data_IF_095674593156
#
_entry.id   IF_095674593156
#
_cell.length_a   1.000
_cell.length_b   1.000
_cell.length_c   1.000
_cell.angle_alpha   90.00
_cell.angle_beta   90.00
_cell.angle_gamma   90.00
#
_symmetry.space_group_name_H-M   'P 1'
#
loop_
_entity.id
_entity.type
_entity.pdbx_description
1 polymer ?
#
# COMPACT_ATOMS: atom_id res chain seq x y z
N UNK A 1 43.87 -14.68 43.01
CA UNK A 1 42.84 -15.57 43.36
C UNK A 1 41.69 -15.46 44.50
N UNK A 2 40.86 -14.91 44.37
CA UNK A 2 38.94 -14.95 44.95
C UNK A 2 39.46 -14.11 47.00
N UNK A 3 39.36 -12.89 46.45
CA UNK A 3 38.14 -11.94 47.01
C UNK A 3 38.25 -12.31 48.76
N UNK A 4 38.46 -11.26 49.71
CA UNK A 4 38.03 -10.75 50.32
C UNK A 4 37.92 -9.23 50.70
N UNK A 5 36.77 -8.69 51.14
CA UNK A 5 36.92 -7.25 51.71
C UNK A 5 36.23 -6.21 51.33
N UNK A 6 35.01 -6.49 51.91
CA UNK A 6 34.61 -4.98 53.44
C UNK A 6 32.82 -4.89 53.66
N UNK A 7 32.84 -4.61 54.28
CA UNK A 7 31.45 -3.98 54.96
C UNK A 7 31.05 -2.59 54.66
N UNK A 8 29.94 -2.51 54.77
CA UNK A 8 29.40 -1.10 55.42
C UNK A 8 30.32 0.46 54.98
N UNK A 9 29.81 1.35 53.95
CA UNK A 9 29.22 2.55 54.55
C UNK A 9 27.71 3.00 54.01
N UNK A 10 27.15 3.58 54.84
CA UNK A 10 25.91 4.25 54.65
C UNK A 10 26.23 5.46 54.16
N UNK A 11 25.05 5.89 53.00
CA UNK A 11 24.50 7.04 52.70
C UNK A 11 25.38 7.81 51.68
N UNK A 12 25.15 7.95 50.38
CA UNK A 12 24.25 8.63 49.76
C UNK A 12 23.44 8.33 48.57
N UNK A 13 21.94 8.83 49.24
CA UNK A 13 21.01 8.70 48.14
C UNK A 13 21.31 9.27 46.96
N UNK A 14 21.14 8.68 45.79
CA UNK A 14 21.23 8.73 44.24
C UNK A 14 19.58 9.05 43.88
N UNK A 15 19.62 10.78 43.87
CA UNK A 15 18.26 11.68 43.26
C UNK A 15 17.38 10.26 42.27
N UNK A 16 16.26 10.07 42.97
CA UNK A 16 15.23 9.59 41.73
C UNK A 16 16.05 10.87 40.01
N UNK A 17 16.20 9.74 39.16
CA UNK A 17 16.02 10.61 38.01
C UNK A 17 14.14 10.91 37.59
N UNK A 18 14.08 12.17 38.54
CA UNK A 18 12.71 12.81 37.71
C UNK A 18 13.17 13.46 36.25
N UNK A 19 13.12 12.51 35.07
CA UNK A 19 13.12 12.97 34.23
C UNK A 19 11.64 12.97 34.09
N UNK A 20 11.02 14.28 33.71
CA UNK A 20 10.00 14.46 32.97
C UNK A 20 10.00 13.57 32.01
N UNK A 21 8.85 12.98 31.51
CA UNK A 21 8.66 12.92 30.40
C UNK A 21 8.52 13.63 29.36
N UNK A 22 9.51 13.42 28.10
CA UNK A 22 9.57 14.40 27.48
C UNK A 22 8.56 14.51 26.23
N UNK A 23 8.13 15.32 26.41
CA UNK A 23 6.51 15.86 25.89
C UNK A 23 6.52 15.50 24.20
N UNK A 24 6.01 14.40 23.90
CA UNK A 24 6.18 13.96 22.25
C UNK A 24 5.27 14.72 21.48
N UNK A 25 6.11 15.69 21.14
CA UNK A 25 5.03 17.04 20.04
C UNK A 25 5.36 16.32 18.58
N UNK A 26 3.43 16.04 18.31
CA UNK A 26 3.18 15.26 17.23
C UNK A 26 2.18 16.52 16.54
N UNK A 27 2.82 16.65 15.34
CA UNK A 27 1.55 17.01 14.34
C UNK A 27 0.12 16.62 14.14
N UNK A 28 -0.96 17.00 13.63
CA UNK A 28 -2.05 16.96 13.40
C UNK A 28 -2.13 15.46 12.32
N UNK A 29 -1.16 15.56 11.43
CA UNK A 29 -0.98 14.70 10.48
C UNK A 29 -1.03 13.32 10.97
N UNK A 30 0.73 13.37 11.59
CA UNK A 30 1.02 12.32 12.58
C UNK A 30 0.08 11.82 13.16
N UNK A 31 -0.42 12.28 14.41
CA UNK A 31 -1.48 12.03 15.25
C UNK A 31 -2.51 11.23 14.79
N UNK A 32 -3.01 11.47 13.25
CA UNK A 32 -4.41 10.79 12.79
C UNK A 32 -3.74 9.92 12.16
N UNK A 33 -2.68 9.67 11.27
CA UNK A 33 -2.08 9.04 10.62
C UNK A 33 -1.87 7.49 11.56
N UNK A 34 -1.25 7.80 12.67
CA UNK A 34 -0.84 6.92 13.62
C UNK A 34 -2.29 6.47 14.32
N UNK A 35 -3.27 7.37 14.87
CA UNK A 35 -4.67 6.84 15.43
C UNK A 35 -5.18 5.51 14.50
N UNK A 36 -5.17 5.89 13.07
CA UNK A 36 -5.83 4.91 12.37
C UNK A 36 -5.62 3.83 12.46
N UNK A 37 -4.48 3.12 13.08
CA UNK A 37 -3.94 1.62 13.56
C UNK A 37 -5.01 1.15 14.71
N UNK A 38 -5.39 1.90 15.03
CA UNK A 38 -6.51 1.70 16.25
C UNK A 38 -8.14 1.85 15.93
N UNK A 39 -8.39 2.03 14.88
CA UNK A 39 -9.93 2.33 14.86
C UNK A 39 -11.04 1.26 14.71
N UNK A 40 -10.57 -0.11 15.05
CA UNK A 40 -10.97 -0.79 15.71
C UNK A 40 -9.98 -1.48 17.36
N UNK A 41 -10.73 -2.32 17.60
CA UNK A 41 -9.45 -2.99 18.89
C UNK A 41 -8.15 -3.50 18.29
N UNK A 42 -7.42 -3.01 18.78
CA UNK A 42 -5.98 -3.79 18.22
C UNK A 42 -4.84 -3.43 19.52
N UNK A 43 -4.51 -5.27 19.08
CA UNK A 43 -3.16 -6.02 20.36
C UNK A 43 -2.06 -5.33 19.67
N UNK A 44 -1.22 -3.83 20.70
CA UNK A 44 -0.09 -3.26 19.91
C UNK A 44 1.43 -4.18 19.79
N UNK A 45 1.42 -5.28 20.20
CA UNK A 45 2.12 -6.28 20.47
C UNK A 45 2.07 -7.00 18.66
N UNK A 46 0.78 -7.25 18.18
CA UNK A 46 0.90 -7.47 16.91
C UNK A 46 0.72 -6.69 15.65
N UNK A 47 0.34 -5.29 16.41
CA UNK A 47 0.10 -4.28 15.36
C UNK A 47 1.31 -3.52 15.05
N UNK A 48 2.20 -3.85 15.94
CA UNK A 48 3.61 -2.84 16.13
C UNK A 48 4.85 -3.73 16.19
N UNK A 49 4.90 -4.58 15.55
CA UNK A 49 6.13 -5.73 15.00
C UNK A 49 7.78 -4.91 15.33
N UNK A 50 8.79 -5.63 15.45
CA UNK A 50 9.69 -4.76 15.27
C UNK A 50 10.09 -4.06 13.94
N UNK A 51 9.59 -4.51 12.78
CA UNK A 51 9.86 -3.49 11.80
C UNK A 51 9.14 -2.28 11.83
N UNK A 52 7.59 -2.90 12.10
CA UNK A 52 6.69 -1.63 11.74
C UNK A 52 7.48 -0.70 12.84
N UNK A 53 7.40 -1.03 14.12
CA UNK A 53 8.34 0.17 15.49
C UNK A 53 9.21 1.28 14.78
N UNK A 54 10.37 0.44 14.30
CA UNK A 54 11.07 1.38 13.85
C UNK A 54 10.79 2.24 12.39
N UNK A 55 10.16 1.91 11.71
CA UNK A 55 9.63 2.38 10.67
C UNK A 55 8.32 3.75 11.19
N UNK A 56 8.01 3.56 12.51
CA UNK A 56 6.72 4.50 12.74
C UNK A 56 7.50 5.52 13.52
N UNK A 57 8.73 5.05 14.41
CA UNK A 57 9.58 6.12 15.38
C UNK A 57 10.33 6.88 14.23
N UNK A 58 10.60 6.22 13.04
CA UNK A 58 11.52 7.11 12.20
C UNK A 58 10.48 8.36 11.59
N UNK A 59 9.12 8.06 11.32
CA UNK A 59 8.02 9.23 10.69
C UNK A 59 7.85 10.09 12.33
N UNK A 60 7.15 9.77 12.99
CA UNK A 60 6.74 10.34 14.35
C UNK A 60 8.15 11.05 15.23
N UNK A 61 9.54 10.61 15.02
CA UNK A 61 10.29 11.16 15.28
C UNK A 61 10.24 11.25 17.14
N UNK A 62 10.02 10.17 17.82
CA UNK A 62 9.87 9.72 18.95
C UNK A 62 9.72 8.37 18.74
N UNK A 63 9.74 7.61 20.08
CA UNK A 63 9.17 6.23 20.52
C UNK A 63 8.31 6.00 20.41
N UNK A 64 7.75 4.55 19.81
CA UNK A 64 6.06 3.99 19.69
C UNK A 64 5.49 4.06 21.36
N UNK A 65 6.00 3.72 22.13
CA UNK A 65 5.12 3.28 23.47
C UNK A 65 5.10 5.01 24.18
N UNK A 66 6.15 6.20 23.71
CA UNK A 66 5.86 7.11 24.62
C UNK A 66 4.89 7.93 23.64
N UNK A 67 4.90 7.52 22.38
CA UNK A 67 3.66 8.36 21.80
C UNK A 67 1.95 7.90 21.77
N UNK A 68 2.15 6.50 22.48
CA UNK A 68 1.37 5.76 22.55
C UNK A 68 0.71 5.97 24.09
N UNK A 69 1.73 6.16 25.00
CA UNK A 69 1.29 6.82 26.50
C UNK A 69 0.72 8.32 26.44
N UNK A 70 1.22 9.13 25.47
CA UNK A 70 0.89 10.61 25.11
C UNK A 70 -0.15 10.29 24.62
N UNK A 71 -1.09 9.82 23.64
CA UNK A 71 -2.48 9.28 23.10
C UNK A 71 -3.06 9.15 24.22
N UNK A 72 -2.74 8.56 25.00
CA UNK A 72 -3.87 7.76 26.28
C UNK A 72 -3.86 8.80 27.02
N UNK A 73 -2.32 9.75 27.82
CA UNK A 73 -3.30 10.66 28.42
C UNK A 73 -3.33 12.05 27.91
N UNK A 74 -3.87 12.19 26.48
CA UNK A 74 -4.49 13.21 25.64
C UNK A 74 -6.25 12.52 25.52
N UNK A 75 -6.27 11.37 26.23
CA UNK A 75 -7.64 10.71 25.76
C UNK A 75 -8.08 10.85 24.14
N UNK A 76 -7.45 9.97 23.58
CA UNK A 76 -7.52 9.89 22.22
C UNK A 76 -7.26 8.11 22.08
N UNK A 77 -6.13 7.53 22.70
CA UNK A 77 -6.30 6.11 22.92
C UNK A 77 -6.93 5.61 24.29
N UNK A 78 -7.84 4.57 24.14
CA UNK A 78 -7.93 3.57 25.67
C UNK A 78 -7.64 2.59 25.67
N UNK A 79 -7.78 1.97 27.00
CA UNK A 79 -7.84 0.07 26.82
C UNK A 79 -9.31 -0.48 26.26
N UNK A 80 -8.88 -1.36 25.36
CA UNK A 80 -10.19 -1.75 25.26
C UNK A 80 -11.08 -2.41 26.13
N UNK A 81 -12.29 -2.53 26.24
CA UNK A 81 -12.82 -3.35 27.16
C UNK A 81 -12.87 -4.66 27.11
N UNK A 82 -13.60 -5.46 27.89
CA UNK A 82 -13.08 -6.83 28.23
C UNK A 82 -13.92 -7.56 26.71
N UNK A 83 -15.02 -7.19 26.59
CA UNK A 83 -15.77 -7.35 25.35
C UNK A 83 -14.98 -7.45 24.03
N UNK A 84 -14.64 -6.00 23.78
CA UNK A 84 -13.45 -5.33 22.50
C UNK A 84 -12.59 -6.31 22.60
N UNK A 85 -11.75 -6.65 23.37
CA UNK A 85 -11.27 -7.56 23.69
C UNK A 85 -10.88 -8.77 23.29
N UNK A 86 -11.98 -9.63 23.97
CA UNK A 86 -12.63 -10.85 23.78
C UNK A 86 -13.24 -11.31 21.81
N UNK A 87 -14.06 -9.50 21.13
CA UNK A 87 -13.90 -9.87 19.71
C UNK A 87 -12.64 -9.46 18.82
N UNK A 88 -11.62 -8.65 19.65
CA UNK A 88 -10.65 -8.91 18.74
C UNK A 88 -9.62 -9.86 18.98
N UNK A 89 -9.61 -10.54 19.81
CA UNK A 89 -8.75 -11.97 20.17
C UNK A 89 -8.85 -12.87 19.81
N UNK A 90 -10.51 -13.44 19.13
CA UNK A 90 -10.75 -14.89 19.12
C UNK A 90 -11.52 -14.77 17.98
N UNK A 91 -12.02 -16.04 17.04
CA UNK A 91 -12.67 -16.27 15.82
C UNK A 91 -13.53 -16.21 16.84
N UNK A 92 -15.17 -16.05 15.60
CA UNK A 92 -16.14 -16.43 15.95
C UNK A 92 -16.44 -17.93 16.54
N UNK A 93 -15.92 -18.75 16.14
CA UNK A 93 -15.78 -20.39 16.43
C UNK A 93 -15.44 -20.49 18.01
N UNK A 94 -14.76 -20.01 18.20
CA UNK A 94 -13.75 -19.62 19.24
C UNK A 94 -15.12 -19.01 20.70
N UNK A 95 -15.58 -17.98 20.27
CA UNK A 95 -16.16 -17.11 21.26
C UNK A 95 -17.68 -18.19 21.08
N UNK A 96 -18.36 -18.79 20.60
CA UNK A 96 -19.28 -19.62 20.49
C UNK A 96 -18.94 -20.95 21.66
N UNK A 97 -18.12 -21.24 21.52
CA UNK A 97 -17.44 -22.49 22.26
C UNK A 97 -17.02 -22.26 23.56
N UNK A 98 -16.49 -20.95 23.51
CA UNK A 98 -16.66 -20.12 25.34
C UNK A 98 -17.80 -19.85 25.62
N UNK A 99 -18.81 -19.19 24.93
CA UNK A 99 -20.21 -18.91 25.41
C UNK A 99 -20.90 -19.88 25.80
N UNK A 100 -20.51 -20.85 25.18
CA UNK A 100 -21.54 -22.43 25.40
C UNK A 100 -21.04 -23.50 26.86
N UNK A 101 -19.67 -23.05 26.91
CA UNK A 101 -18.48 -23.53 28.04
C UNK A 101 -18.74 -22.53 29.43
N UNK A 102 -19.40 -21.51 29.23
CA UNK A 102 -20.15 -20.61 30.27
C UNK A 102 -21.53 -21.05 30.88
N UNK A 103 -22.87 -21.50 29.58
CA UNK A 103 -24.01 -21.39 30.03
C UNK A 103 -24.78 -20.54 29.09
N UNK A 104 -23.87 -19.60 28.22
CA UNK A 104 -24.54 -18.58 28.17
C UNK A 104 -24.75 -18.59 26.45
N UNK A 105 -25.77 -18.00 25.91
CA UNK A 105 -26.26 -18.07 24.42
C UNK A 105 -25.29 -17.73 23.47
N UNK A 106 -25.05 -18.89 22.44
CA UNK A 106 -24.04 -18.83 21.69
C UNK A 106 -24.17 -18.83 20.28
N UNK A 107 -25.71 -17.73 20.06
CA UNK A 107 -25.70 -17.45 18.52
C UNK A 107 -26.19 -15.87 18.63
N UNK A 108 -25.86 -15.37 17.46
CA UNK A 108 -25.51 -14.04 17.32
C UNK A 108 -24.36 -13.50 16.59
N UNK A 109 -24.29 -12.00 16.62
CA UNK A 109 -22.67 -11.75 15.97
C UNK A 109 -21.96 -11.67 16.99
N UNK A 110 -20.72 -11.58 16.31
CA UNK A 110 -19.70 -11.73 16.70
C UNK A 110 -19.51 -10.87 18.79
N UNK A 111 -19.69 -9.55 17.89
CA UNK A 111 -19.68 -8.53 19.27
C UNK A 111 -20.87 -9.08 20.25
N UNK A 112 -21.91 -9.48 19.88
CA UNK A 112 -22.98 -9.74 21.06
C UNK A 112 -22.32 -10.82 21.98
N UNK A 113 -21.76 -12.13 21.07
CA UNK A 113 -21.49 -12.80 22.27
C UNK A 113 -20.53 -12.42 22.37
N UNK A 114 -19.31 -11.57 22.44
CA UNK A 114 -18.09 -11.39 22.87
C UNK A 114 -18.64 -10.26 24.56
N UNK A 115 -19.75 -9.69 24.31
CA UNK A 115 -20.77 -8.79 25.02
C UNK A 115 -21.40 -10.19 26.41
N UNK A 116 -21.63 -10.81 26.13
CA UNK A 116 -22.58 -11.85 26.66
C UNK A 116 -21.07 -12.75 28.04
N UNK A 117 -20.13 -12.85 26.97
CA UNK A 117 -19.17 -13.39 27.73
C UNK A 117 -18.56 -12.53 28.95
N UNK A 118 -18.76 -11.50 28.80
CA UNK A 118 -18.09 -10.22 29.54
C UNK A 118 -18.73 -10.16 30.16
N UNK A 119 -19.85 -10.11 30.30
CA UNK A 119 -21.00 -10.00 31.03
C UNK A 119 -21.43 -10.82 31.97
N UNK A 120 -20.68 -12.09 31.63
CA UNK A 120 -20.67 -13.25 32.54
C UNK A 120 -19.76 -13.55 34.09
N UNK A 121 -20.40 -13.69 34.89
CA UNK A 121 -19.80 -13.79 36.43
C UNK A 121 -18.41 -14.62 36.64
N UNK A 122 -18.26 -15.39 35.56
CA UNK A 122 -17.72 -16.93 35.11
C UNK A 122 -15.85 -16.68 34.70
N UNK A 123 -15.28 -15.32 35.05
CA UNK A 123 -13.97 -14.87 34.56
C UNK A 123 -13.06 -15.60 34.52
N UNK A 124 -13.24 -16.89 34.00
CA UNK A 124 -12.03 -17.43 33.76
C UNK A 124 -10.27 -17.05 32.67
N UNK A 125 -11.13 -15.95 31.68
CA UNK A 125 -10.60 -15.68 30.90
C UNK A 125 -9.84 -14.45 30.85
N UNK A 126 -10.10 -13.73 32.46
CA UNK A 126 -9.32 -12.50 32.57
C UNK A 126 -7.32 -12.60 32.14
N UNK A 127 -6.82 -13.85 32.85
CA UNK A 127 -5.41 -14.46 32.96
C UNK A 127 -4.90 -14.11 31.42
N UNK A 128 -5.91 -14.56 30.56
CA UNK A 128 -5.19 -14.82 29.15
C UNK A 128 -5.34 -13.61 28.53
N UNK A 129 -6.14 -12.65 28.72
CA UNK A 129 -6.38 -11.45 27.97
C UNK A 129 -5.68 -10.35 28.97
N UNK A 130 -5.69 -10.69 30.18
CA UNK A 130 -4.76 -9.51 31.05
C UNK A 130 -3.04 -9.32 30.70
N UNK A 131 -2.36 -9.90 30.01
CA UNK A 131 -1.57 -9.84 29.51
C UNK A 131 -1.25 -9.29 27.60
N UNK A 132 -2.56 -8.64 27.04
CA UNK A 132 -2.48 -8.19 25.95
C UNK A 132 -2.76 -7.03 26.29
N UNK A 133 -1.84 -5.94 25.88
CA UNK A 133 -1.96 -4.53 25.63
C UNK A 133 -3.35 -4.53 24.15
N UNK A 134 -4.59 -4.03 24.09
CA UNK A 134 -5.67 -4.04 23.24
C UNK A 134 -5.90 -2.64 23.69
N UNK A 135 -5.66 -1.75 22.43
CA UNK A 135 -5.73 -0.43 22.56
C UNK A 135 -6.90 -0.14 21.21
N UNK A 136 -7.91 1.46 21.83
CA UNK A 136 -8.87 1.21 20.50
C UNK A 136 -8.74 3.09 20.88
N UNK A 137 -8.78 3.52 19.30
CA UNK A 137 -9.66 5.26 19.87
C UNK A 137 -10.77 5.43 20.10
N UNK A 138 -10.61 6.39 20.78
CA UNK A 138 -12.03 7.04 21.39
C UNK A 138 -12.65 7.81 20.49
N UNK A 139 -14.21 8.07 20.92
CA UNK A 139 -14.71 8.02 19.90
C UNK A 139 -15.06 9.50 18.93
N UNK A 140 -14.19 10.47 19.87
CA UNK A 140 -13.65 11.48 19.52
C UNK A 140 -12.26 11.50 18.50
N UNK A 141 -11.34 10.18 18.63
CA UNK A 141 -10.39 10.17 17.95
C UNK A 141 -10.75 9.59 16.96
N UNK A 142 -12.12 8.55 17.13
CA UNK A 142 -12.44 7.84 15.54
C UNK A 142 -12.81 8.87 14.46
N UNK A 143 -13.41 9.94 15.52
CA UNK A 143 -14.09 11.01 14.38
C UNK A 143 -13.27 11.86 13.74
N UNK A 144 -12.19 12.36 14.23
CA UNK A 144 -11.27 12.79 13.79
C UNK A 144 -10.55 12.00 12.74
N UNK A 145 -9.76 10.66 12.92
CA UNK A 145 -9.44 9.46 11.71
C UNK A 145 -10.38 9.54 10.61
N UNK A 146 -11.58 9.31 10.78
CA UNK A 146 -12.73 9.39 9.93
C UNK A 146 -12.93 10.92 8.80
N UNK A 147 -12.95 11.59 9.47
CA UNK A 147 -12.93 13.19 9.18
C UNK A 147 -11.32 13.16 8.03
N UNK A 148 -10.37 13.28 8.93
CA UNK A 148 -9.41 12.77 8.02
C UNK A 148 -9.34 11.79 6.66
N UNK A 149 -9.19 10.89 7.04
CA UNK A 149 -9.99 9.97 5.92
C UNK A 149 -10.54 10.17 4.79
N UNK A 150 -11.93 10.66 5.28
CA UNK A 150 -12.73 11.46 4.17
C UNK A 150 -12.19 13.12 3.19
N UNK A 151 -11.40 13.45 3.87
CA UNK A 151 -10.55 14.90 3.30
C UNK A 151 -9.54 14.23 2.56
N UNK A 152 -8.80 13.18 2.96
CA UNK A 152 -7.59 12.48 1.88
C UNK A 152 -8.69 11.66 0.70
N UNK A 153 -9.67 11.72 1.16
CA UNK A 153 -10.84 10.62 -0.67
C UNK A 153 -10.92 11.86 -1.20
N UNK A 154 -11.15 12.55 -1.01
CA UNK A 154 -11.80 14.33 -1.20
C UNK A 154 -10.66 14.79 -2.30
N UNK A 155 -9.19 15.01 -1.92
CA UNK A 155 -8.34 15.67 -2.01
C UNK A 155 -7.67 14.57 -2.95
N UNK A 156 -7.13 13.25 -3.05
CA UNK A 156 -6.75 12.22 -3.86
C UNK A 156 -8.19 12.42 -5.51
N UNK A 157 -9.11 12.23 -5.28
CA UNK A 157 -10.19 12.50 -6.20
C UNK A 157 -10.44 14.35 -6.91
N UNK A 158 -10.18 15.08 -6.65
CA UNK A 158 -9.64 16.03 -6.85
C UNK A 158 -8.33 16.29 -7.80
N UNK A 159 -7.41 15.65 -7.01
CA UNK A 159 -6.30 15.72 -7.77
C UNK A 159 -6.14 14.80 -8.93
N UNK A 160 -6.74 13.98 -8.96
CA UNK A 160 -7.12 12.65 -9.86
C UNK A 160 -8.00 13.90 -11.36
N UNK A 161 -9.03 14.04 -10.81
CA UNK A 161 -10.27 15.02 -12.03
C UNK A 161 -8.98 15.97 -12.89
N UNK A 162 -8.24 17.06 -11.59
CA UNK A 162 -7.18 17.84 -12.52
C UNK A 162 -6.46 17.42 -13.58
N UNK A 163 -5.98 15.77 -13.08
CA UNK A 163 -4.91 15.56 -13.50
C UNK A 163 -5.55 15.10 -15.19
N UNK A 164 -6.65 13.90 -15.37
CA UNK A 164 -7.50 13.94 -16.28
C UNK A 164 -7.62 14.63 -17.37
N UNK A 165 -7.94 16.33 -17.08
CA UNK A 165 -7.96 17.40 -17.66
C UNK A 165 -7.00 18.06 -18.25
N UNK A 166 -5.91 17.85 -17.10
CA UNK A 166 -4.73 18.44 -17.70
C UNK A 166 -4.08 17.47 -19.30
N UNK A 167 -4.12 15.81 -19.14
CA UNK A 167 -4.01 15.11 -20.30
C UNK A 167 -5.24 15.44 -21.26
N UNK A 168 -6.10 15.34 -20.83
CA UNK A 168 -7.42 15.80 -22.22
C UNK A 168 -6.67 17.30 -23.00
N UNK A 169 -6.35 18.30 -22.11
CA UNK A 169 -5.56 19.23 -23.07
C UNK A 169 -4.24 18.95 -23.49
N UNK A 170 -3.90 17.62 -23.04
CA UNK A 170 -2.37 17.60 -23.36
C UNK A 170 -1.11 18.25 -22.90
N UNK A 171 -1.49 18.50 -21.23
CA UNK A 171 -0.55 19.16 -20.73
C UNK A 171 0.02 18.48 -19.80
N UNK A 172 1.00 17.44 -20.22
CA UNK A 172 1.13 15.97 -19.79
C UNK A 172 2.38 16.35 -18.63
N UNK A 173 2.76 17.89 -19.04
CA UNK A 173 4.14 17.87 -17.62
C UNK A 173 3.38 18.73 -16.30
N UNK A 174 2.30 19.25 -16.20
CA UNK A 174 1.41 19.87 -14.85
C UNK A 174 0.62 18.70 -14.54
N UNK A 175 0.24 17.68 -15.41
CA UNK A 175 -0.06 16.11 -15.19
C UNK A 175 0.69 15.49 -13.97
N UNK A 176 1.84 15.86 -14.49
CA UNK A 176 3.12 14.92 -13.63
C UNK A 176 3.41 15.46 -12.14
N UNK A 177 3.55 16.96 -12.74
CA UNK A 177 3.54 17.78 -11.28
C UNK A 177 2.29 17.90 -10.26
N UNK A 178 1.40 17.69 -10.73
CA UNK A 178 0.33 17.36 -9.79
C UNK A 178 0.34 15.95 -8.66
N UNK A 179 0.73 15.22 -9.72
CA UNK A 179 0.98 13.93 -8.85
C UNK A 179 1.93 13.49 -7.86
N UNK A 180 3.37 14.41 -8.39
CA UNK A 180 4.36 14.50 -7.28
C UNK A 180 4.14 15.43 -6.54
N UNK A 181 3.41 16.56 -6.55
CA UNK A 181 3.31 17.55 -5.52
C UNK A 181 2.03 16.57 -4.36
N UNK A 182 0.72 15.72 -4.77
CA UNK A 182 0.03 15.06 -4.13
C UNK A 182 0.87 13.86 -3.20
N UNK A 183 1.48 13.08 -4.00
CA UNK A 183 2.66 12.07 -3.33
C UNK A 183 3.54 12.65 -2.57
N UNK A 184 4.43 13.50 -2.30
CA UNK A 184 5.02 14.31 -1.68
C UNK A 184 4.69 14.55 -0.65
N UNK A 185 3.46 15.16 -0.16
CA UNK A 185 2.83 15.72 1.01
C UNK A 185 2.09 14.15 1.59
N UNK A 186 2.21 12.94 1.06
CA UNK A 186 1.64 12.32 1.41
C UNK A 186 2.43 11.46 2.81
N UNK A 187 1.76 11.28 3.98
CA UNK A 187 2.64 10.28 5.25
C UNK A 187 3.70 9.12 4.59
N UNK A 188 2.79 8.55 3.29
CA UNK A 188 3.31 7.27 3.21
C UNK A 188 2.81 7.37 1.60
N UNK A 189 4.40 7.43 0.63
CA UNK A 189 4.48 7.85 -0.01
C UNK A 189 4.01 6.34 -0.90
N UNK A 190 3.55 6.32 -2.40
CA UNK A 190 3.71 4.66 -2.65
C UNK A 190 4.83 4.90 -3.82
N UNK A 191 5.36 3.74 -3.69
CA UNK A 191 6.54 2.58 -4.86
C UNK A 191 7.90 2.93 -3.80
N UNK A 192 8.14 1.64 -3.54
CA UNK A 192 9.61 1.79 -3.20
C UNK A 192 10.66 2.19 -3.83
N UNK A 193 11.23 3.01 -3.19
CA UNK A 193 12.58 3.76 -3.76
C UNK A 193 12.03 4.87 -4.52
N UNK A 194 10.79 4.91 -4.68
CA UNK A 194 10.35 6.48 -5.65
C UNK A 194 10.94 7.61 -5.13
N UNK A 195 11.69 8.21 -5.36
CA UNK A 195 12.09 9.98 -5.31
C UNK A 195 10.91 11.21 -6.13
N UNK A 196 9.94 11.57 -5.51
CA UNK A 196 8.10 11.86 -5.97
C UNK A 196 8.89 13.26 -6.34
N UNK A 197 10.29 14.03 -6.06
CA UNK A 197 10.44 14.86 -6.04
C UNK A 197 11.46 15.57 -7.42
N UNK A 198 11.33 14.33 -8.03
CA UNK A 198 12.39 13.61 -9.40
C UNK A 198 11.66 13.00 -10.50
N UNK A 199 10.70 12.40 -9.91
CA UNK A 199 10.09 11.54 -10.87
C UNK A 199 8.61 12.01 -12.46
N UNK A 200 8.66 13.30 -12.02
CA UNK A 200 8.10 14.01 -13.24
C UNK A 200 9.11 13.75 -14.44
N UNK A 201 10.34 13.39 -14.83
CA UNK A 201 10.63 13.19 -16.09
C UNK A 201 10.21 12.12 -16.61
N UNK A 202 10.22 10.93 -15.39
CA UNK A 202 10.18 9.57 -15.82
C UNK A 202 8.87 9.30 -16.24
N UNK A 203 7.79 10.16 -15.20
CA UNK A 203 6.25 10.17 -15.83
C UNK A 203 6.09 10.66 -17.38
N UNK A 204 6.41 11.65 -17.53
CA UNK A 204 6.35 12.73 -18.36
C UNK A 204 6.87 11.91 -19.82
N UNK A 205 7.83 11.16 -19.85
CA UNK A 205 8.52 10.12 -20.72
C UNK A 205 7.35 9.26 -21.38
N UNK A 206 6.75 8.53 -20.01
CA UNK A 206 5.79 7.17 -20.22
C UNK A 206 4.52 8.03 -20.49
N UNK A 207 3.84 8.81 -20.42
CA UNK A 207 2.73 9.28 -20.47
C UNK A 207 2.92 10.08 -22.02
N UNK A 208 4.22 10.74 -22.38
CA UNK A 208 4.60 10.72 -23.89
C UNK A 208 4.29 10.04 -24.44
N UNK A 209 4.78 8.86 -24.31
CA UNK A 209 4.82 7.51 -25.15
C UNK A 209 3.37 6.92 -25.17
N UNK A 210 2.62 7.07 -24.25
CA UNK A 210 0.94 6.65 -24.05
C UNK A 210 0.48 7.04 -25.24
N UNK A 211 0.62 8.33 -25.34
CA UNK A 211 0.28 9.35 -26.15
C UNK A 211 0.36 9.36 -27.61
N UNK A 212 1.58 8.95 -28.07
CA UNK A 212 2.01 8.77 -29.37
C UNK A 212 2.31 7.55 -29.80
N UNK A 213 1.94 6.42 -29.32
CA UNK A 213 1.69 4.70 -29.36
C UNK A 213 1.15 4.47 -30.28
N UNK A 214 0.77 3.71 -31.18
CA UNK A 214 0.15 2.65 -32.08
C UNK A 214 0.64 1.08 -31.93
N UNK A 215 0.15 0.52 -30.77
CA UNK A 215 1.45 -0.78 -31.42
C UNK A 215 0.50 -1.54 -32.13
N UNK A 216 1.08 -2.37 -32.89
CA UNK A 216 0.58 -3.44 -33.40
C UNK A 216 -0.88 -4.37 -32.73
N UNK A 217 -0.41 -4.48 -31.73
CA UNK A 217 -1.82 -5.48 -30.56
C UNK A 217 -3.18 -4.76 -31.13
N UNK A 218 -3.29 -3.39 -30.58
CA UNK A 218 -4.09 -2.15 -30.46
C UNK A 218 -4.96 -2.33 -31.66
N UNK A 219 -3.67 -2.45 -32.63
CA UNK A 219 -4.08 -2.38 -34.15
C UNK A 219 -5.29 -3.73 -34.32
N UNK A 220 -4.80 -4.72 -34.41
CA UNK A 220 -5.23 -6.36 -34.44
C UNK A 220 -6.34 -6.59 -33.55
N UNK A 221 -6.30 -6.24 -32.48
CA UNK A 221 -7.60 -6.34 -31.44
C UNK A 221 -8.93 -5.48 -31.21
N UNK A 222 -8.07 -4.43 -31.35
CA UNK A 222 -8.90 -3.18 -30.87
C UNK A 222 -9.67 -2.21 -32.40
N UNK A 223 -9.22 -2.46 -33.51
CA UNK A 223 -8.94 -1.29 -34.86
C UNK A 223 -8.28 -0.31 -34.51
N UNK A 224 -7.83 0.20 -33.17
CA UNK A 224 -6.35 1.08 -33.01
C UNK A 224 -6.49 1.60 -31.58
N UNK A 225 -5.81 2.92 -31.48
CA UNK A 225 -5.75 3.32 -29.87
C UNK A 225 -6.72 4.26 -29.93
N UNK A 226 -7.89 4.18 -28.86
CA UNK A 226 -8.99 4.75 -28.94
C UNK A 226 -8.59 6.10 -27.77
N UNK A 227 -8.53 7.40 -27.67
CA UNK A 227 -8.45 8.51 -26.96
C UNK A 227 -8.82 8.28 -25.11
N UNK A 228 -9.88 7.59 -25.28
CA UNK A 228 -10.18 7.14 -23.92
C UNK A 228 -9.45 5.94 -23.27
N UNK A 229 -8.58 5.22 -24.37
CA UNK A 229 -7.59 4.11 -23.64
C UNK A 229 -6.52 4.81 -23.19
N UNK A 230 -5.95 6.20 -24.17
CA UNK A 230 -4.72 6.41 -24.09
C UNK A 230 -4.60 7.15 -22.57
N UNK A 231 -6.05 8.02 -22.29
CA UNK A 231 -6.61 8.58 -21.18
C UNK A 231 -6.31 8.23 -19.78
N UNK A 232 -7.02 6.39 -19.83
CA UNK A 232 -6.88 5.18 -18.70
C UNK A 232 -5.66 4.78 -18.91
N UNK A 233 -4.83 4.99 -19.58
CA UNK A 233 -3.62 4.29 -19.62
C UNK A 233 -2.72 4.68 -18.74
N UNK A 234 -2.81 6.37 -19.19
CA UNK A 234 -1.83 7.33 -18.13
C UNK A 234 -2.49 7.75 -17.00
N UNK A 235 -3.69 7.48 -16.66
CA UNK A 235 -4.37 7.30 -15.13
C UNK A 235 -3.81 6.51 -14.43
N UNK A 236 -3.21 4.98 -14.89
CA UNK A 236 -2.57 3.92 -14.54
C UNK A 236 -1.60 4.02 -14.15
N UNK A 237 -0.83 4.65 -15.25
CA UNK A 237 1.05 5.08 -14.56
C UNK A 237 0.65 6.22 -13.65
N UNK A 238 -0.02 7.31 -13.62
CA UNK A 238 0.12 8.43 -13.09
C UNK A 238 -0.53 7.72 -11.20
N UNK A 239 -1.49 7.26 -11.52
CA UNK A 239 -2.34 7.02 -10.02
C UNK A 239 -2.41 5.44 -9.45
N UNK A 240 -1.97 4.53 -10.35
CA UNK A 240 -1.82 2.74 -9.97
C UNK A 240 -3.12 2.46 -10.16
N UNK A 241 -3.33 1.58 -10.29
CA UNK A 241 -4.06 0.48 -11.17
C UNK A 241 -5.42 0.54 -10.04
N UNK A 242 -5.31 0.55 -8.93
CA UNK A 242 -6.19 0.62 -7.91
C UNK A 242 -7.11 1.27 -7.02
N UNK A 243 -6.10 2.53 -7.60
CA UNK A 243 -6.64 3.88 -6.40
C UNK A 243 -7.52 4.60 -7.66
N UNK A 244 -8.82 4.11 -8.00
CA UNK A 244 -9.69 4.61 -8.71
C UNK A 244 -10.69 4.78 -8.37
N UNK A 245 -10.86 5.70 -7.58
CA UNK A 245 -12.44 6.49 -6.32
C UNK A 245 -13.24 6.67 -7.99
N UNK A 246 -14.26 7.22 -7.03
CA UNK A 246 -15.62 7.37 -8.66
C UNK A 246 -14.84 8.10 -9.90
N UNK A 247 -14.25 9.07 -9.93
CA UNK A 247 -13.70 9.67 -10.67
C UNK A 247 -13.27 8.69 -12.31
N UNK A 248 -12.70 7.49 -11.68
CA UNK A 248 -12.28 6.98 -13.50
C UNK A 248 -13.70 6.08 -14.07
N UNK A 249 -14.44 5.70 -12.45
CA UNK A 249 -15.84 4.77 -12.92
C UNK A 249 -16.09 5.64 -13.78
N UNK A 250 -16.96 7.07 -13.51
CA UNK A 250 -17.57 7.79 -13.86
C UNK A 250 -17.45 8.16 -15.35
N UNK A 251 -16.02 8.91 -15.42
CA UNK A 251 -15.38 9.52 -16.79
C UNK A 251 -14.89 8.24 -18.05
N UNK A 252 -14.49 7.56 -17.53
CA UNK A 252 -13.50 6.50 -18.26
C UNK A 252 -14.03 5.53 -18.68
N UNK A 253 -14.73 4.76 -17.80
CA UNK A 253 -15.25 3.26 -17.64
C UNK A 253 -16.45 4.01 -17.66
N UNK A 254 -17.46 2.70 -18.83
CA UNK A 254 -19.01 2.56 -18.77
C UNK A 254 -19.11 1.50 -17.91
N UNK A 255 -19.95 0.80 -16.79
CA UNK A 255 -19.91 0.19 -15.93
C UNK A 255 -20.17 -1.61 -16.35
N UNK A 256 -19.53 -1.73 -17.85
CA UNK A 256 -18.81 -3.24 -18.39
C UNK A 256 -17.60 -2.93 -18.99
N UNK A 257 -17.04 -1.94 -19.33
CA UNK A 257 -15.96 -1.63 -20.41
C UNK A 257 -14.69 -2.40 -20.16
N UNK A 258 -14.98 -4.18 -19.60
CA UNK A 258 -13.71 -4.66 -19.23
C UNK A 258 -12.27 -4.93 -20.76
N UNK A 259 -12.96 -4.37 -21.97
CA UNK A 259 -12.28 -4.10 -23.44
C UNK A 259 -11.11 -2.94 -23.08
N UNK A 260 -11.95 -2.08 -22.75
CA UNK A 260 -10.65 -0.57 -22.75
C UNK A 260 -10.03 -0.46 -21.42
N UNK A 261 -10.55 -1.38 -20.27
CA UNK A 261 -9.56 -1.67 -19.13
C UNK A 261 -8.28 -2.67 -19.77
N UNK A 262 -8.44 -3.74 -20.30
CA UNK A 262 -7.75 -4.17 -20.92
C UNK A 262 -6.74 -3.81 -21.91
N UNK A 263 -7.65 -2.88 -22.57
CA UNK A 263 -6.81 -2.01 -24.01
C UNK A 263 -5.65 -1.20 -23.04
N UNK A 264 -6.26 -0.27 -22.18
CA UNK A 264 -5.38 0.65 -21.50
C UNK A 264 -4.23 -0.22 -20.78
N UNK A 265 -4.49 -1.06 -19.99
CA UNK A 265 -3.24 -2.05 -19.41
C UNK A 265 -2.58 -2.31 -20.58
N UNK A 266 -2.80 -2.78 -21.80
CA UNK A 266 -1.85 -2.96 -22.50
C UNK A 266 -0.98 -2.21 -22.76
N UNK A 267 -1.83 -0.96 -23.17
CA UNK A 267 -0.88 0.31 -23.99
C UNK A 267 -0.14 1.03 -22.42
N UNK A 268 -0.23 0.35 -21.52
CA UNK A 268 0.89 1.21 -20.45
C UNK A 268 1.69 0.15 -20.35
N UNK A 269 1.74 -1.24 -20.66
CA UNK A 269 2.77 -2.23 -20.39
C UNK A 269 3.65 -1.96 -21.93
N UNK A 270 2.78 -1.45 -23.09
CA UNK A 270 3.62 -1.28 -24.31
C UNK A 270 4.20 -0.62 -23.69
N UNK A 271 4.26 1.28 -23.01
CA UNK A 271 4.45 2.01 -23.25
C UNK A 271 6.21 2.07 -22.19
N UNK A 272 5.93 1.22 -21.12
CA UNK A 272 6.90 0.69 -20.15
C UNK A 272 8.20 -0.07 -20.62
N UNK A 273 7.86 -1.16 -21.39
CA UNK A 273 8.26 -1.91 -22.04
C UNK A 273 9.44 -1.23 -22.97
N UNK A 274 8.56 -0.15 -23.96
CA UNK A 274 9.61 0.93 -24.60
C UNK A 274 10.42 1.69 -23.81
N UNK A 275 10.07 1.96 -22.88
CA UNK A 275 10.73 3.33 -21.74
C UNK A 275 12.24 2.12 -21.17
N UNK A 276 12.14 1.12 -20.91
CA UNK A 276 12.82 0.27 -20.28
C UNK A 276 14.09 -0.42 -21.65
N UNK A 277 13.46 -0.31 -23.07
CA UNK A 277 14.35 -0.80 -23.47
C UNK A 277 15.40 0.29 -24.18
N UNK A 278 14.56 1.70 -24.40
CA UNK A 278 15.07 2.92 -24.68
C UNK A 278 16.52 3.17 -23.82
N UNK A 279 16.24 3.29 -22.30
CA UNK A 279 17.11 2.98 -21.60
C UNK A 279 18.14 2.44 -21.09
N UNK A 280 18.52 0.68 -21.38
CA UNK A 280 18.84 0.44 -21.63
C UNK A 280 19.78 0.13 -22.85
N UNK A 281 19.19 0.36 -24.12
CA UNK A 281 19.88 1.13 -25.11
C UNK A 281 21.18 1.69 -25.11
N UNK A 282 20.69 2.74 -24.34
CA UNK A 282 21.86 3.62 -24.31
C UNK A 282 22.80 3.10 -22.89
N UNK A 283 22.70 2.34 -22.10
CA UNK A 283 23.81 2.18 -20.67
C UNK A 283 24.57 1.01 -20.69
N UNK A 284 24.03 0.29 -21.62
CA UNK A 284 24.54 -1.33 -21.76
C UNK A 284 24.99 -1.95 -22.73
N UNK A 285 26.18 -1.48 -23.64
CA UNK A 285 26.86 -2.08 -24.38
C UNK A 285 27.35 -3.97 -24.11
N UNK A 286 26.54 -4.54 -24.92
CA UNK A 286 26.75 -6.35 -25.04
C UNK A 286 26.18 -7.18 -24.16
N UNK A 287 24.93 -6.21 -23.53
CA UNK A 287 23.92 -6.93 -22.95
C UNK A 287 22.85 -6.85 -24.24
N UNK A 288 22.20 -8.41 -23.58
CA UNK A 288 20.83 -9.15 -24.55
C UNK A 288 19.58 -8.79 -23.81
N UNK A 289 18.42 -8.69 -24.84
CA UNK A 289 17.36 -8.86 -23.79
C UNK A 289 16.68 -10.32 -24.12
N UNK A 290 16.13 -11.07 -22.72
CA UNK A 290 15.58 -11.66 -22.84
C UNK A 290 13.87 -12.06 -22.82
N UNK A 291 13.32 -12.61 -23.63
CA UNK A 291 12.01 -12.42 -23.78
C UNK A 291 11.35 -13.46 -22.53
N UNK A 292 10.86 -13.21 -21.74
CA UNK A 292 9.73 -14.50 -20.59
C UNK A 292 8.75 -14.29 -20.22
N UNK A 293 8.06 -15.02 -20.38
CA UNK A 293 6.52 -15.42 -20.07
C UNK A 293 6.00 -16.19 -18.74
N UNK A 294 5.23 -15.73 -18.08
CA UNK A 294 4.41 -15.88 -17.14
C UNK A 294 4.34 -17.87 -17.26
N UNK A 295 4.59 -18.81 -15.54
CA UNK A 295 4.35 -19.76 -16.14
C UNK A 295 2.97 -20.28 -15.61
N UNK A 296 2.36 -19.84 -16.76
CA UNK A 296 0.62 -20.28 -16.77
C UNK A 296 0.27 -21.11 -18.39
N UNK A 297 -0.54 -22.07 -17.83
CA UNK A 297 -0.89 -22.50 -18.81
C UNK A 297 -2.14 -22.21 -19.60
N UNK A 298 -3.07 -21.43 -18.84
CA UNK A 298 -4.79 -21.12 -19.10
C UNK A 298 -4.69 -19.89 -19.46
N UNK A 299 -3.65 -18.78 -19.40
CA UNK A 299 -4.27 -17.38 -20.18
C UNK A 299 -2.63 -16.67 -20.57
N UNK A 300 -1.85 -17.57 -20.71
CA UNK A 300 -0.67 -17.38 -21.74
C UNK A 300 -0.96 -17.72 -23.20
N UNK A 301 -0.91 -16.78 -24.34
CA UNK A 301 -1.15 -17.01 -25.74
C UNK A 301 -0.14 -17.60 -26.81
N UNK A 302 -0.46 -18.16 -27.62
CA UNK A 302 1.18 -19.00 -28.31
C UNK A 302 1.94 -17.90 -28.78
N UNK A 303 1.70 -16.39 -29.13
CA UNK A 303 2.67 -15.56 -29.20
C UNK A 303 2.98 -15.54 -28.08
N UNK A 304 3.07 -15.50 -27.12
CA UNK A 304 4.12 -15.32 -25.86
C UNK A 304 4.68 -16.40 -25.63
N UNK A 305 4.19 -18.02 -26.00
CA UNK A 305 4.71 -18.92 -25.88
C UNK A 305 5.92 -19.17 -27.02
N UNK A 306 5.35 -18.92 -27.72
CA UNK A 306 7.17 -19.19 -28.66
C UNK A 306 7.80 -18.09 -28.90
N UNK A 307 8.29 -16.84 -27.83
CA UNK A 307 8.83 -16.24 -27.79
C UNK A 307 9.86 -15.76 -26.07
N UNK A 308 8.83 -17.15 -25.55
CA UNK A 308 9.83 -17.61 -24.62
C UNK A 308 11.25 -17.56 -24.50
N UNK A 309 12.50 -17.31 -23.45
CA UNK A 309 13.72 -17.64 -23.70
C UNK A 309 14.13 -17.32 -25.18
N UNK A 310 13.50 -16.46 -26.02
CA UNK A 310 14.36 -15.52 -26.80
C UNK A 310 15.12 -14.47 -26.33
N UNK A 311 16.26 -14.62 -26.94
CA UNK A 311 17.85 -13.90 -26.79
C UNK A 311 17.64 -12.69 -27.79
N UNK A 312 17.66 -11.88 -27.84
CA UNK A 312 17.68 -10.47 -28.62
C UNK A 312 18.32 -9.25 -28.59
N UNK A 313 19.15 -8.94 -29.49
CA UNK A 313 20.19 -7.90 -29.35
C UNK A 313 18.76 -6.57 -28.70
N UNK A 314 20.02 -5.35 -28.24
CA UNK A 314 19.10 -4.49 -28.24
C UNK A 314 18.43 -3.30 -28.72
N UNK A 315 18.84 -3.65 -30.71
CA UNK A 315 18.21 -3.07 -31.68
C UNK A 315 16.85 -3.82 -32.07
N UNK A 316 16.92 -5.38 -31.72
CA UNK A 316 16.09 -6.22 -32.57
C UNK A 316 15.18 -6.37 -31.65
N UNK A 317 14.81 -5.98 -30.11
CA UNK A 317 14.07 -6.31 -29.33
C UNK A 317 12.50 -6.13 -29.61
N UNK A 318 12.09 -7.47 -29.62
CA UNK A 318 10.68 -6.99 -30.40
C UNK A 318 9.49 -6.12 -29.65
N UNK A 319 8.52 -5.99 -30.21
CA UNK A 319 7.38 -5.48 -29.56
C UNK A 319 6.95 -6.43 -28.89
N UNK A 320 6.11 -5.50 -27.49
CA UNK A 320 5.55 -6.09 -26.63
C UNK A 320 4.42 -5.27 -25.58
N UNK A 321 3.22 -5.62 -26.03
CA UNK A 321 2.60 -6.57 -25.83
C UNK A 321 3.09 -7.29 -27.55
N UNK A 322 2.97 -8.08 -27.66
CA UNK A 322 3.17 -8.59 -29.34
C UNK A 322 2.48 -8.45 -30.07
N UNK A 323 2.22 -8.29 -31.45
CA UNK A 323 1.17 -7.50 -32.35
C UNK A 323 -0.36 -8.85 -32.39
N UNK A 324 0.47 -9.78 -32.27
CA UNK A 324 -0.48 -11.57 -32.42
C UNK A 324 -0.89 -11.61 -30.88
N UNK A 325 -0.49 -10.80 -29.71
CA UNK A 325 -1.20 -11.47 -28.45
C UNK A 325 -2.49 -11.42 -28.27
N UNK A 326 -3.22 -12.64 -28.21
CA UNK A 326 -4.82 -12.69 -27.24
C UNK A 326 -4.38 -13.52 -25.97
N UNK A 327 -4.22 -12.85 -25.11
CA UNK A 327 -4.45 -13.07 -23.48
C UNK A 327 -5.14 -12.61 -23.22
N UNK A 328 -6.38 -13.37 -22.68
CA UNK A 328 -7.86 -12.78 -22.03
C UNK A 328 -7.41 -11.84 -20.76
N UNK A 329 -6.14 -12.00 -20.25
CA UNK A 329 -6.18 -11.27 -19.05
C UNK A 329 -5.01 -9.70 -19.70
N UNK A 330 -4.36 -9.66 -20.54
CA UNK A 330 -3.48 -9.05 -21.07
C UNK A 330 -2.20 -9.72 -20.79
N UNK A 331 -1.08 -9.27 -22.21
CA UNK A 331 0.29 -9.64 -22.14
C UNK A 331 0.97 -9.50 -20.50
N UNK A 332 1.79 -10.95 -20.88
CA UNK A 332 2.45 -11.15 -19.12
C UNK A 332 3.84 -11.91 -19.56
N UNK A 333 4.55 -11.17 -20.37
CA UNK A 333 5.68 -11.34 -21.22
C UNK A 333 6.58 -10.30 -20.18
N UNK A 334 7.72 -10.18 -19.69
CA UNK A 334 8.63 -9.05 -19.55
C UNK A 334 10.14 -9.28 -20.39
N UNK A 335 10.69 -8.56 -20.99
CA UNK A 335 11.86 -8.29 -21.69
C UNK A 335 12.61 -8.17 -20.02
N UNK A 336 13.64 -9.07 -20.09
CA UNK A 336 14.92 -9.01 -18.86
C UNK A 336 16.34 -8.79 -19.42
N UNK A 337 16.81 -7.85 -19.08
CA UNK A 337 18.38 -7.79 -19.80
C UNK A 337 19.18 -8.84 -19.33
N UNK A 338 20.04 -9.12 -19.99
CA UNK A 338 20.64 -10.51 -19.55
C UNK A 338 22.19 -9.70 -20.08
N UNK A 339 23.55 -9.72 -19.33
CA UNK A 339 24.84 -9.51 -19.25
C UNK A 339 25.08 -10.24 -20.26
N UNK A 340 26.43 -9.85 -21.31
CA UNK A 340 26.89 -10.51 -22.12
C UNK A 340 28.06 -12.13 -21.04
N UNK A 341 27.20 -13.43 -21.61
CA UNK A 341 28.09 -14.41 -20.76
C UNK A 341 29.45 -14.24 -20.96
N UNK A 342 29.82 -14.37 -19.58
CA UNK A 342 31.80 -14.65 -19.86
C UNK A 342 31.87 -15.74 -20.41
N UNK A 343 32.13 -15.64 -22.03
CA UNK A 343 33.13 -16.41 -22.08
C UNK A 343 34.29 -16.95 -21.53
#
# INVERSE_FOLDING_TARGET
MFRKLFGFKKDNSPDEPTTKPRSVQLDSNQQVQFLSLFTSPADVAKRLNANHTALWEDKLGAPVFDVIAALTDAELLREATLSEKLEASFKLSELKEMASSQGVKASGKKADIAERIASSSRTGFCDELGGRNILICTDRAQDAVSEHKAAKKLDLERAQLRTLELLRARNFSEACNIVCRYEEAQFYQRGIGVNWKSADQRLFKEITIIFKANPGFHKSRYGGVSQASRELAAMFSLWGTERFGRVISDELLDNNDKNRVLAARMLLFFARNKLQVDQAKRLSQGYRFEVLKVKDRNSTCLACRSDDGHLYDLDNVPELPHPDCNCEVGCRCNAVLVPPSNR
#
